data_IF_671897874143
#
_entry.id   IF_671897874143
#
_cell.length_a   1.000
_cell.length_b   1.000
_cell.length_c   1.000
_cell.angle_alpha   90.00
_cell.angle_beta   90.00
_cell.angle_gamma   90.00
#
_symmetry.space_group_name_H-M   'P 1'
#
loop_
_entity.id
_entity.type
_entity.pdbx_description
1 polymer ?
#
# COMPACT_ATOMS: atom_id res chain seq x y z
N UNK A 1 -70.71 6.89 25.71
CA UNK A 1 -69.72 6.74 24.82
C UNK A 1 -69.06 7.17 24.31
N UNK A 2 -67.97 6.36 23.69
CA UNK A 2 -66.69 6.56 22.92
C UNK A 2 -65.59 7.21 23.56
N UNK A 3 -64.64 6.54 24.10
CA UNK A 3 -63.22 6.46 24.29
C UNK A 3 -62.50 6.65 23.32
N UNK A 4 -61.53 8.34 23.20
CA UNK A 4 -60.48 7.92 22.05
C UNK A 4 -59.06 7.94 22.62
N UNK A 5 -58.38 6.97 22.80
CA UNK A 5 -57.22 6.12 22.21
C UNK A 5 -56.09 7.00 22.16
N UNK A 6 -55.05 6.91 23.38
CA UNK A 6 -53.87 6.70 23.64
C UNK A 6 -52.69 6.48 21.97
N UNK A 7 -52.42 7.36 21.56
CA UNK A 7 -51.28 6.88 20.46
C UNK A 7 -50.18 6.96 21.10
N UNK A 8 -49.47 5.73 21.96
CA UNK A 8 -48.12 6.07 21.56
C UNK A 8 -47.54 5.16 20.74
N UNK A 9 -46.32 5.78 19.94
CA UNK A 9 -45.82 5.23 18.87
C UNK A 9 -44.23 5.84 18.67
N UNK A 10 -43.06 5.28 19.39
CA UNK A 10 -41.74 5.75 19.06
C UNK A 10 -41.50 6.35 17.86
N UNK A 11 -40.99 7.55 17.43
CA UNK A 11 -40.24 7.60 16.61
C UNK A 11 -38.84 7.31 16.38
N UNK A 12 -38.46 6.35 16.25
CA UNK A 12 -37.23 5.51 16.46
C UNK A 12 -36.55 6.41 15.13
N UNK A 13 -34.99 6.90 15.84
CA UNK A 13 -33.74 7.60 14.85
C UNK A 13 -33.22 6.64 14.73
N UNK A 14 -33.33 6.85 12.89
CA UNK A 14 -32.33 6.21 12.24
C UNK A 14 -30.95 6.94 12.11
N UNK A 15 -30.34 5.98 13.65
CA UNK A 15 -28.87 6.11 13.24
C UNK A 15 -28.13 4.97 12.74
N UNK A 16 -28.48 5.20 11.15
CA UNK A 16 -27.18 4.37 10.19
C UNK A 16 -25.83 4.64 10.30
N UNK A 17 -25.29 4.36 10.68
CA UNK A 17 -23.89 4.47 11.37
C UNK A 17 -22.90 4.61 10.33
N UNK A 18 -22.29 5.99 10.01
CA UNK A 18 -21.00 6.45 9.34
C UNK A 18 -19.90 6.23 10.42
N UNK A 19 -19.42 4.23 10.65
CA UNK A 19 -18.24 3.98 10.94
C UNK A 19 -17.60 3.24 9.03
N UNK A 20 -17.56 4.17 8.42
CA UNK A 20 -16.70 3.78 6.99
C UNK A 20 -15.77 4.64 6.58
N UNK A 21 -15.90 5.98 7.37
CA UNK A 21 -15.00 7.52 7.40
C UNK A 21 -14.10 7.95 7.99
N UNK A 22 -13.90 7.25 9.23
CA UNK A 22 -12.60 7.18 10.55
C UNK A 22 -11.57 6.61 9.84
N UNK A 23 -11.07 5.63 9.40
CA UNK A 23 -9.86 5.61 8.99
C UNK A 23 -9.02 6.02 7.81
N UNK A 24 -9.87 6.15 6.62
CA UNK A 24 -9.51 7.37 6.10
C UNK A 24 -9.37 8.87 5.92
N UNK A 25 -9.50 9.14 7.36
CA UNK A 25 -9.40 10.50 8.19
C UNK A 25 -8.31 10.79 9.06
N UNK A 26 -7.73 9.59 9.13
CA UNK A 26 -6.43 9.90 10.45
C UNK A 26 -5.67 8.73 10.00
N UNK A 27 -4.91 8.78 9.23
CA UNK A 27 -3.13 8.86 8.19
C UNK A 27 -3.03 10.32 8.75
N UNK A 28 -2.26 10.02 9.84
CA UNK A 28 -1.55 11.01 10.68
C UNK A 28 -0.91 11.69 9.60
N UNK A 29 -0.98 13.13 9.84
CA UNK A 29 -0.34 14.38 8.86
C UNK A 29 1.43 14.11 8.65
N UNK A 30 1.60 13.09 8.45
CA UNK A 30 3.22 12.85 8.37
C UNK A 30 3.42 12.93 6.94
N UNK A 31 4.60 13.99 6.80
CA UNK A 31 5.26 14.45 5.66
C UNK A 31 5.79 13.00 5.03
N UNK A 32 5.69 12.15 4.86
CA UNK A 32 6.33 10.34 4.43
C UNK A 32 7.34 11.22 3.09
N UNK A 33 8.27 10.77 2.74
CA UNK A 33 8.63 11.12 1.42
C UNK A 33 9.19 9.28 0.82
N UNK A 34 8.66 8.81 -0.12
CA UNK A 34 9.16 7.44 -0.73
C UNK A 34 10.53 7.32 -0.94
N UNK A 35 11.49 8.93 -0.88
CA UNK A 35 12.79 8.54 -1.45
C UNK A 35 13.30 8.52 0.08
N UNK A 36 13.08 8.63 0.97
CA UNK A 36 13.56 8.19 2.08
C UNK A 36 13.50 6.53 2.61
N UNK A 37 12.87 5.94 1.97
CA UNK A 37 12.64 4.62 1.61
C UNK A 37 13.65 3.86 0.74
N UNK A 38 13.40 4.76 -0.48
CA UNK A 38 13.85 3.89 -1.78
C UNK A 38 14.84 4.66 -2.03
N UNK A 39 16.30 4.29 -1.55
CA UNK A 39 17.81 4.90 -1.74
C UNK A 39 18.15 3.81 -2.93
N UNK A 40 19.25 4.78 -3.69
CA UNK A 40 19.87 3.54 -4.78
C UNK A 40 21.11 2.35 -3.86
N UNK A 41 20.49 0.90 -4.45
CA UNK A 41 21.27 -0.25 -4.02
C UNK A 41 20.40 -0.70 -2.83
N UNK A 42 19.41 -0.30 -2.48
CA UNK A 42 18.96 -0.94 -1.63
C UNK A 42 17.79 -2.03 -2.00
N UNK A 43 17.82 -3.15 -0.81
CA UNK A 43 16.69 -4.51 -1.14
C UNK A 43 15.64 -3.86 -0.64
N UNK A 44 14.54 -4.32 -0.93
CA UNK A 44 13.20 -4.03 -0.49
C UNK A 44 12.42 -4.94 -0.52
N UNK A 45 11.93 -5.93 0.68
CA UNK A 45 11.16 -6.89 0.40
C UNK A 45 9.99 -6.84 0.68
N UNK A 46 8.70 -7.06 -0.11
CA UNK A 46 7.30 -7.27 0.61
C UNK A 46 7.56 -8.60 1.44
N UNK A 47 6.98 -7.99 2.63
CA UNK A 47 6.65 -9.47 3.66
C UNK A 47 5.57 -9.97 3.95
N UNK A 48 4.42 -8.99 3.82
CA UNK A 48 3.40 -9.40 4.13
C UNK A 48 2.33 -8.67 3.16
N UNK A 49 1.37 -9.11 2.45
CA UNK A 49 0.32 -8.63 1.98
C UNK A 49 -0.96 -8.73 1.53
N UNK A 50 -1.86 -7.66 1.35
CA UNK A 50 -3.29 -8.31 1.21
C UNK A 50 -3.26 -8.88 -0.26
N UNK A 51 -2.63 -8.71 -1.50
CA UNK A 51 -2.65 -9.22 -2.78
C UNK A 51 -3.44 -10.26 -2.70
N UNK A 52 -4.64 -10.53 -4.13
CA UNK A 52 -5.10 -12.25 -3.57
C UNK A 52 -3.76 -12.78 -4.79
N UNK A 53 -4.35 -14.55 -4.56
CA UNK A 53 -3.07 -15.03 -5.37
C UNK A 53 -2.03 -15.76 -5.00
N UNK A 54 -1.37 -16.14 -5.52
CA UNK A 54 0.06 -16.77 -5.17
C UNK A 54 1.07 -16.34 -5.44
N UNK A 55 1.16 -15.28 -5.57
CA UNK A 55 2.69 -14.15 -5.65
C UNK A 55 3.37 -14.41 -4.11
N UNK A 56 4.85 -14.60 -4.44
CA UNK A 56 5.52 -14.95 -3.51
C UNK A 56 6.81 -14.06 -3.33
N UNK A 57 7.71 -13.80 -2.14
CA UNK A 57 8.91 -13.68 -2.57
C UNK A 57 9.14 -12.46 -3.99
N UNK A 58 8.21 -11.45 -3.60
CA UNK A 58 8.35 -10.65 -4.03
C UNK A 58 9.43 -9.29 -3.26
N UNK A 59 10.12 -9.24 -4.09
CA UNK A 59 11.78 -8.28 -3.97
C UNK A 59 11.62 -6.81 -5.03
N UNK A 60 12.21 -5.51 -4.32
CA UNK A 60 12.43 -4.54 -5.26
C UNK A 60 13.89 -4.66 -5.37
N UNK A 61 15.01 -4.27 -6.25
CA UNK A 61 16.44 -3.81 -6.26
C UNK A 61 16.76 -2.30 -6.71
N UNK A 62 16.93 -1.42 -5.88
CA UNK A 62 16.65 0.20 -6.61
C UNK A 62 17.82 0.24 -7.41
N UNK A 63 17.84 0.54 -8.27
CA UNK A 63 19.20 0.65 -9.04
C UNK A 63 19.44 1.74 -9.19
N UNK A 64 18.86 2.99 -9.41
CA UNK A 64 18.76 4.55 -9.36
C UNK A 64 18.08 5.32 -8.79
N UNK A 65 17.95 6.23 -8.36
CA UNK A 65 17.20 7.55 -8.05
C UNK A 65 17.66 8.82 -8.21
N UNK A 66 16.90 9.55 -9.17
CA UNK A 66 17.00 10.83 -10.01
C UNK A 66 15.77 11.40 -9.68
N UNK A 67 16.59 12.42 -8.34
CA UNK A 67 14.91 13.69 -8.16
C UNK A 67 13.37 12.72 -8.04
N UNK A 68 12.90 12.61 -9.35
CA UNK A 68 11.42 11.95 -9.03
C UNK A 68 11.74 10.43 -10.00
N UNK A 69 12.47 10.10 -10.73
CA UNK A 69 12.52 9.15 -11.15
C UNK A 69 13.24 8.05 -10.62
N UNK A 70 12.71 6.63 -10.41
CA UNK A 70 13.32 5.73 -9.76
C UNK A 70 12.97 4.43 -11.01
N UNK A 71 14.49 3.88 -10.77
CA UNK A 71 14.52 2.81 -11.76
C UNK A 71 14.95 1.61 -10.65
N UNK A 72 14.17 -0.17 -11.04
CA UNK A 72 14.16 -0.87 -10.11
C UNK A 72 14.27 -2.25 -10.72
N UNK A 73 14.74 -3.24 -10.28
CA UNK A 73 14.57 -4.44 -10.64
C UNK A 73 13.29 -5.01 -9.47
N UNK A 74 12.58 -5.85 -9.87
CA UNK A 74 11.14 -6.32 -9.24
C UNK A 74 11.12 -7.88 -9.39
N UNK A 75 11.59 -8.60 -8.53
CA UNK A 75 12.04 -10.13 -8.24
C UNK A 75 11.09 -10.96 -7.57
N UNK A 76 10.18 -11.63 -8.05
CA UNK A 76 8.80 -12.61 -7.90
C UNK A 76 9.02 -13.76 -8.31
N UNK A 77 7.96 -14.73 -6.93
CA UNK A 77 7.72 -15.95 -7.54
C UNK A 77 6.21 -16.05 -7.69
N UNK A 78 5.58 -16.42 -9.07
CA UNK A 78 4.36 -16.51 -9.81
C UNK A 78 3.94 -18.21 -9.65
N UNK A 79 3.37 -18.85 -8.52
CA UNK A 79 3.39 -20.71 -8.67
C UNK A 79 4.89 -21.03 -8.35
N UNK A 80 5.42 -21.99 -9.29
CA UNK A 80 6.79 -22.58 -9.37
C UNK A 80 7.90 -21.39 -9.99
N UNK A 81 7.29 -20.41 -10.83
CA UNK A 81 8.11 -19.99 -11.41
C UNK A 81 8.46 -18.41 -10.78
N UNK A 82 9.78 -18.33 -11.29
CA UNK A 82 10.52 -16.85 -10.81
C UNK A 82 10.63 -15.89 -12.20
N UNK A 83 9.96 -15.06 -11.45
CA UNK A 83 9.71 -13.71 -12.76
C UNK A 83 10.68 -12.67 -12.15
N UNK A 84 11.34 -11.93 -13.04
CA UNK A 84 12.47 -10.52 -12.86
C UNK A 84 11.99 -9.51 -13.89
N UNK A 85 11.97 -8.68 -13.69
CA UNK A 85 10.62 -7.18 -14.34
C UNK A 85 12.17 -6.31 -13.99
N UNK A 86 12.15 -5.24 -15.10
CA UNK A 86 12.74 -4.26 -15.16
C UNK A 86 11.40 -2.72 -14.48
N UNK A 87 11.57 -2.32 -13.95
CA UNK A 87 10.39 -1.21 -13.89
C UNK A 87 11.11 -0.04 -13.67
N UNK A 88 9.97 1.25 -13.78
CA UNK A 88 10.42 2.88 -13.34
C UNK A 88 9.29 3.35 -12.60
N UNK A 89 9.78 3.40 -11.94
CA UNK A 89 8.73 4.52 -10.70
C UNK A 89 8.83 6.19 -11.59
N UNK A 90 7.62 7.05 -11.23
CA UNK A 90 7.48 8.51 -11.31
C UNK A 90 7.32 8.57 -10.07
N UNK A 91 7.65 9.88 -8.80
CA UNK A 91 7.74 9.98 -8.04
C UNK A 91 6.44 10.85 -7.61
N UNK A 92 4.94 11.09 -7.18
CA UNK A 92 4.67 12.46 -6.98
C UNK A 92 3.97 12.87 -5.86
N UNK A 93 3.26 13.76 -5.34
CA UNK A 93 2.70 14.10 -4.11
C UNK A 93 1.20 13.47 -4.78
N UNK A 94 -0.20 12.60 -4.01
CA UNK A 94 -1.12 12.43 -4.61
C UNK A 94 -1.86 13.22 -4.01
N UNK A 95 -2.14 13.67 -3.12
CA UNK A 95 -2.91 15.64 -2.65
C UNK A 95 -3.00 16.43 -4.19
N UNK A 96 -1.83 16.39 -4.72
CA UNK A 96 -1.33 17.71 -5.21
C UNK A 96 -0.56 17.17 -6.56
N UNK A 97 -1.28 15.72 -7.24
CA UNK A 97 -0.32 15.30 -8.53
C UNK A 97 -0.29 16.38 -9.88
N UNK A 98 -1.32 17.46 -9.28
CA UNK A 98 -1.15 18.38 -10.54
C UNK A 98 0.04 19.23 -10.43
N UNK A 99 0.32 19.45 -9.07
CA UNK A 99 1.88 19.89 -8.81
C UNK A 99 3.23 19.05 -8.81
N UNK A 100 3.96 19.21 -10.11
CA UNK A 100 4.62 18.31 -10.70
C UNK A 100 6.52 18.16 -9.23
N UNK A 101 5.98 19.85 -8.55
CA UNK A 101 7.42 20.06 -8.12
C UNK A 101 7.30 20.00 -5.82
N UNK A 102 5.74 19.64 -5.67
CA UNK A 102 5.03 19.14 -4.72
C UNK A 102 5.89 18.23 -3.87
N UNK A 103 6.48 18.79 -2.68
CA UNK A 103 7.15 17.43 -1.45
C UNK A 103 5.96 17.75 -0.67
N UNK A 104 6.30 16.56 0.10
CA UNK A 104 7.11 15.03 -0.06
C UNK A 104 6.20 14.93 -0.83
N UNK A 105 7.33 13.84 -1.74
CA UNK A 105 6.71 12.77 -2.35
C UNK A 105 6.12 11.21 -2.25
N UNK A 106 4.87 11.25 -1.56
CA UNK A 106 4.01 10.35 -0.70
C UNK A 106 4.01 9.27 -1.63
N UNK A 107 3.71 9.58 -3.14
CA UNK A 107 2.87 8.35 -4.02
C UNK A 107 4.36 7.72 -5.24
N UNK A 108 4.06 6.94 -6.02
CA UNK A 108 5.15 6.46 -6.93
C UNK A 108 4.50 5.92 -8.08
N UNK A 109 4.14 6.32 -9.40
CA UNK A 109 3.20 5.66 -10.27
C UNK A 109 4.20 4.75 -11.29
N UNK A 110 4.41 3.64 -11.27
CA UNK A 110 5.19 2.66 -11.95
C UNK A 110 4.49 1.75 -12.67
N UNK A 111 5.35 1.85 -13.91
CA UNK A 111 5.56 1.23 -15.69
C UNK A 111 6.55 0.25 -16.10
N UNK A 112 6.54 -0.49 -16.74
CA UNK A 112 7.55 -1.00 -17.54
C UNK A 112 8.41 -0.27 -17.78
N UNK A 113 9.49 -0.84 -18.87
CA UNK A 113 10.52 -0.01 -19.56
C UNK A 113 9.93 0.73 -21.24
N UNK A 114 8.50 -0.20 -21.66
CA UNK A 114 8.41 0.62 -22.44
C UNK A 114 6.65 1.66 -22.29
N UNK A 115 7.06 1.92 -21.26
CA UNK A 115 5.78 2.96 -20.06
C UNK A 115 4.52 2.97 -20.42
N UNK A 116 4.50 1.42 -19.93
CA UNK A 116 2.85 1.25 -20.14
C UNK A 116 3.14 0.89 -18.17
N UNK A 117 1.70 1.20 -17.82
CA UNK A 117 1.07 1.85 -16.64
C UNK A 117 1.24 0.31 -15.93
N UNK A 118 1.39 0.15 -15.07
CA UNK A 118 1.48 -1.10 -14.24
C UNK A 118 0.03 -0.89 -12.74
N UNK A 119 1.13 0.23 -12.30
CA UNK A 119 0.60 0.39 -10.85
C UNK A 119 0.48 1.94 -9.91
N UNK A 120 -0.29 2.11 -9.55
CA UNK A 120 0.33 3.44 -8.38
C UNK A 120 0.21 2.78 -7.15
N UNK A 121 1.61 3.13 -6.44
CA UNK A 121 1.91 3.07 -5.10
C UNK A 121 1.82 3.92 -4.46
N UNK A 122 1.14 4.26 -3.21
CA UNK A 122 1.36 5.20 -1.98
C UNK A 122 1.88 4.67 -0.99
N UNK A 123 2.19 5.67 -0.40
CA UNK A 123 3.04 5.37 1.57
C UNK A 123 2.16 5.83 2.11
N UNK A 124 1.43 5.13 2.88
CA UNK A 124 0.46 5.45 3.97
C UNK A 124 1.29 5.20 5.57
N UNK A 125 2.65 4.26 5.46
CA UNK A 125 3.09 4.67 6.54
C UNK A 125 4.57 3.89 6.36
N UNK A 126 5.30 5.01 7.05
CA UNK A 126 7.19 4.81 7.25
C UNK A 126 7.49 5.15 8.87
N UNK A 127 8.20 3.72 8.84
CA UNK A 127 8.87 4.38 10.43
C UNK A 127 10.81 4.61 10.46
N UNK A 128 10.36 5.29 11.89
CA UNK A 128 11.50 6.18 11.85
C UNK A 128 13.05 5.95 11.70
N UNK A 129 12.72 5.09 11.02
CA UNK A 129 14.09 4.33 10.71
C UNK A 129 13.96 3.99 9.41
N UNK A 130 13.16 4.27 8.52
CA UNK A 130 12.84 4.12 7.58
C UNK A 130 13.07 2.53 6.44
N UNK A 131 13.16 1.87 7.61
CA UNK A 131 13.37 0.34 7.29
C UNK A 131 12.50 -0.44 6.80
N UNK A 132 11.23 0.12 7.20
CA UNK A 132 9.80 -0.16 7.06
C UNK A 132 8.30 0.40 7.03
N UNK A 133 7.62 0.08 5.58
CA UNK A 133 6.82 1.17 4.78
C UNK A 133 5.66 -0.17 5.21
N UNK A 134 4.15 0.78 5.08
CA UNK A 134 2.91 0.45 4.55
C UNK A 134 3.10 1.02 3.20
N UNK A 135 2.70 0.21 2.04
CA UNK A 135 2.04 0.56 1.10
C UNK A 135 0.79 0.13 0.29
N UNK A 136 -0.16 1.18 0.05
CA UNK A 136 -1.37 0.85 -1.03
C UNK A 136 -0.95 0.74 -2.01
N UNK A 137 -1.02 -0.17 -3.04
CA UNK A 137 -1.15 -0.69 -4.41
C UNK A 137 -2.22 -0.53 -5.16
N UNK A 138 -2.31 -0.07 -6.19
CA UNK A 138 -3.68 0.47 -6.83
C UNK A 138 -2.88 0.13 -8.47
N UNK A 139 -3.76 -1.00 -8.99
CA UNK A 139 -4.02 -1.88 -10.41
C UNK A 139 -4.17 -0.96 -11.33
N UNK A 140 -3.72 -0.37 -12.51
CA UNK A 140 -4.49 0.21 -13.73
C UNK A 140 -4.96 -0.63 -14.32
N UNK A 141 -6.24 -1.38 -14.11
CA UNK A 141 -7.27 -2.18 -14.88
C UNK A 141 -8.57 -2.06 -14.85
N UNK A 142 -9.41 -2.80 -15.48
CA UNK A 142 -10.96 -3.05 -14.18
C UNK A 142 -10.70 -4.82 -14.41
N UNK A 143 -10.62 -5.11 -12.92
CA UNK A 143 -10.47 -6.60 -12.54
C UNK A 143 -11.91 -7.24 -13.39
N UNK A 144 -11.84 -8.65 -13.05
CA UNK A 144 -12.93 -9.35 -14.06
C UNK A 144 -13.97 -8.67 -13.71
N UNK A 145 -14.58 -8.36 -12.43
CA UNK A 145 -15.81 -8.06 -12.12
C UNK A 145 -15.56 -6.20 -12.54
N UNK A 146 -15.07 -5.74 -12.99
CA UNK A 146 -15.05 -3.90 -13.19
C UNK A 146 -14.54 -2.91 -12.59
N UNK A 147 -13.93 -3.56 -11.58
CA UNK A 147 -12.94 -2.84 -10.46
C UNK A 147 -11.79 -2.52 -10.12
N UNK A 148 -11.12 -1.41 -10.10
CA UNK A 148 -9.85 -1.32 -9.36
C UNK A 148 -9.56 -2.43 -8.57
N UNK A 149 -8.31 -2.74 -8.99
CA UNK A 149 -7.71 -4.01 -7.72
C UNK A 149 -6.79 -3.42 -6.79
N UNK A 150 -7.32 -2.84 -5.48
CA UNK A 150 -6.26 -2.16 -4.43
C UNK A 150 -5.66 -3.38 -3.41
N UNK A 151 -4.61 -3.28 -3.31
CA UNK A 151 -4.37 -4.13 -1.85
C UNK A 151 -2.87 -3.71 -0.93
N UNK A 152 -2.55 -3.47 0.25
CA UNK A 152 -1.44 -3.30 1.13
C UNK A 152 -0.69 -3.82 0.96
N UNK A 153 0.70 -3.97 1.16
CA UNK A 153 1.73 -4.26 1.17
C UNK A 153 2.39 -4.15 2.74
N UNK A 154 3.27 -4.77 3.17
CA UNK A 154 3.96 -4.58 4.47
C UNK A 154 5.93 -4.73 4.18
N UNK A 155 6.59 -3.29 3.49
CA UNK A 155 7.84 -3.87 2.99
C UNK A 155 8.80 -3.38 3.82
N UNK A 156 9.99 -4.37 3.77
CA UNK A 156 10.98 -3.32 4.57
C UNK A 156 12.23 -3.52 4.24
N UNK A 157 13.11 -3.17 4.34
CA UNK A 157 14.45 -3.68 3.61
C UNK A 157 15.08 -4.64 4.22
N UNK A 158 16.41 -5.76 3.39
CA UNK A 158 16.73 -6.23 3.66
C UNK A 158 17.28 -6.96 4.94
N UNK A 159 17.89 -5.44 5.70
CA UNK A 159 18.84 -5.57 6.67
C UNK A 159 17.36 -5.94 8.12
N UNK A 160 16.34 -5.87 7.65
CA UNK A 160 15.33 -5.52 8.26
C UNK A 160 14.23 -6.79 8.72
N UNK A 161 14.82 -7.71 7.11
CA UNK A 161 14.02 -8.83 7.23
C UNK A 161 13.86 -10.00 7.99
N UNK A 162 14.81 -10.20 8.82
CA UNK A 162 15.21 -11.42 10.02
C UNK A 162 14.69 -10.44 11.23
N UNK A 163 14.10 -8.79 11.68
CA UNK A 163 14.28 -8.76 12.33
C UNK A 163 12.28 -8.76 12.10
N UNK A 164 11.90 -7.96 13.42
CA UNK A 164 10.48 -7.68 13.84
C UNK A 164 10.00 -6.15 13.17
N UNK A 165 9.07 -6.28 12.22
CA UNK A 165 8.89 -4.95 11.81
C UNK A 165 8.67 -4.14 12.66
N UNK A 166 8.84 -2.57 12.63
CA UNK A 166 8.50 -1.90 13.42
C UNK A 166 6.95 -1.84 14.32
N UNK A 167 6.47 -1.92 15.80
CA UNK A 167 5.39 -1.67 15.96
C UNK A 167 4.46 -0.61 15.11
N UNK A 168 5.11 1.00 14.54
CA UNK A 168 3.83 1.36 14.08
C UNK A 168 3.51 0.76 12.63
N UNK A 169 4.60 0.36 11.73
CA UNK A 169 4.04 -0.41 10.49
C UNK A 169 2.95 -1.60 10.81
N UNK A 170 3.80 -2.57 11.65
CA UNK A 170 2.89 -4.09 11.70
C UNK A 170 1.64 -3.69 12.36
N UNK A 171 1.45 -2.47 13.43
CA UNK A 171 0.26 -2.37 13.65
C UNK A 171 -1.06 -1.89 12.87
N UNK A 172 -0.10 -0.43 11.69
CA UNK A 172 -0.86 -0.34 10.76
C UNK A 172 -1.52 -1.05 10.01
N UNK A 173 -0.62 -1.63 9.61
CA UNK A 173 -1.09 -2.85 8.63
C UNK A 173 -1.78 -3.87 8.74
N UNK A 174 -2.16 -4.41 10.14
CA UNK A 174 -2.85 -5.30 10.81
C UNK A 174 -4.11 -4.28 10.93
N UNK A 175 -4.04 -3.15 10.78
CA UNK A 175 -5.40 -2.75 11.52
C UNK A 175 -6.39 -2.45 10.11
N UNK A 176 -5.45 -2.04 9.01
CA UNK A 176 -6.12 -1.94 7.61
C UNK A 176 -6.44 -2.89 6.91
N UNK A 177 -5.95 -3.95 7.19
CA UNK A 177 -5.95 -5.25 6.20
C UNK A 177 -6.16 -6.28 6.97
N UNK A 178 -6.64 -6.67 7.90
CA UNK A 178 -7.21 -7.37 8.99
C UNK A 178 -6.67 -8.96 8.80
N UNK A 179 -8.15 -9.48 8.32
CA UNK A 179 -7.93 -11.18 8.23
C UNK A 179 -7.27 -11.89 6.77
N UNK A 180 -7.29 -10.91 5.64
CA UNK A 180 -6.65 -10.71 4.36
C UNK A 180 -6.00 -10.83 4.08
N UNK A 181 -4.31 -10.51 5.21
CA UNK A 181 -2.68 -10.39 5.15
C UNK A 181 -2.57 -11.85 5.05
N UNK A 182 -1.65 -12.15 4.39
CA UNK A 182 -1.00 -13.31 3.94
C UNK A 182 0.66 -13.11 3.45
N UNK A 183 1.39 -13.92 4.22
CA UNK A 183 3.04 -13.81 3.99
C UNK A 183 3.52 -13.99 2.86
N UNK A 184 3.97 -12.69 2.04
CA UNK A 184 4.81 -13.01 1.08
C UNK A 184 5.94 -13.34 1.22
N UNK A 185 6.86 -13.28 2.00
CA UNK A 185 8.33 -13.32 2.40
C UNK A 185 8.20 -14.81 3.27
N UNK A 186 9.46 -15.84 2.74
CA UNK A 186 9.53 -16.77 3.83
C UNK A 186 11.11 -17.05 3.64
N UNK A 187 11.77 -17.84 4.61
CA UNK A 187 13.22 -18.12 4.31
C UNK A 187 13.49 -18.84 2.83
N UNK A 188 12.61 -19.36 2.12
CA UNK A 188 13.16 -20.05 1.28
C UNK A 188 13.20 -19.28 -0.39
N UNK A 189 12.86 -17.58 0.10
CA UNK A 189 12.85 -16.50 -0.97
C UNK A 189 14.24 -16.29 -1.17
N UNK A 190 15.52 -16.45 -0.21
CA UNK A 190 16.83 -16.29 -0.70
C UNK A 190 17.53 -17.31 -0.79
#
# INVERSE_FOLDING_TARGET
>A
MAKLSTFGGLLFPLLVATAVTRIEAEADNTDYDFREFLQQGKVIWVRDTSEPGTVTCRRDTISTIDKRSVSFERQFKNNSQTFQESLKGKLFNWQHWEDETRTPYDSMAVSNNEDVPETDEILEVLDTRNKCAVVKVIVFGLSAEGLTTVWRELRVSEDALTMSPSAKCLNYFNEVVGKESRPSYSPSCQ
#
